data_IF_042251471706
#
_entry.id   IF_042251471706
#
_cell.length_a   1.000
_cell.length_b   1.000
_cell.length_c   1.000
_cell.angle_alpha   90.00
_cell.angle_beta   90.00
_cell.angle_gamma   90.00
#
_symmetry.space_group_name_H-M   'P 1'
#
loop_
_entity.id
_entity.type
_entity.pdbx_description
1 polymer ?
#
# COMPACT_ATOMS: atom_id res chain seq x y z
N UNK A 1 -28.88 14.90 4.50
CA UNK A 1 -27.89 15.06 3.08
C UNK A 1 -26.53 15.22 3.85
N UNK A 2 -26.01 13.79 4.33
CA UNK A 2 -24.64 13.92 4.53
C UNK A 2 -23.63 13.59 3.47
N UNK A 3 -22.83 14.48 3.06
CA UNK A 3 -21.81 14.79 1.94
C UNK A 3 -20.44 13.87 3.19
N UNK A 4 -20.88 12.85 2.27
CA UNK A 4 -19.40 11.85 2.13
C UNK A 4 -18.37 13.13 2.07
N UNK A 5 -17.53 13.18 2.69
CA UNK A 5 -16.09 14.13 2.60
C UNK A 5 -15.49 12.95 1.22
N UNK A 6 -14.85 13.18 0.55
CA UNK A 6 -14.11 12.78 -0.61
C UNK A 6 -12.88 12.46 0.06
N UNK A 7 -12.41 11.80 0.67
CA UNK A 7 -10.73 11.40 1.10
C UNK A 7 -9.84 11.50 -0.29
N UNK A 8 -9.74 12.86 -0.82
CA UNK A 8 -8.03 13.44 -2.14
C UNK A 8 -6.81 12.74 -1.25
N UNK A 9 -6.82 11.52 -1.48
CA UNK A 9 -5.35 11.74 -1.41
C UNK A 9 -4.38 12.67 -2.54
N UNK A 10 -3.72 13.60 -2.11
CA UNK A 10 -2.74 13.99 -2.64
C UNK A 10 -1.68 13.36 -3.41
N UNK A 11 -1.98 12.81 -4.29
CA UNK A 11 -0.53 12.13 -5.13
C UNK A 11 -0.09 13.09 -5.48
N UNK A 12 1.31 13.43 -5.32
CA UNK A 12 2.15 14.35 -5.91
C UNK A 12 2.32 14.64 -7.42
N UNK A 13 1.49 15.82 -7.36
CA UNK A 13 1.08 15.94 -8.96
C UNK A 13 2.24 16.13 -10.23
N UNK A 14 3.48 15.92 -9.60
CA UNK A 14 4.37 15.53 -10.63
C UNK A 14 5.32 14.39 -10.03
N UNK A 15 4.93 13.53 -10.80
CA UNK A 15 5.53 12.54 -10.61
C UNK A 15 7.43 12.47 -11.15
N UNK A 16 8.40 12.76 -9.94
CA UNK A 16 9.53 12.66 -10.06
C UNK A 16 10.36 11.46 -11.29
N UNK A 17 11.09 11.95 -12.07
CA UNK A 17 12.01 10.92 -12.89
C UNK A 17 12.34 9.67 -11.98
N UNK A 18 12.22 8.17 -12.73
CA UNK A 18 12.42 6.90 -12.39
C UNK A 18 14.21 7.30 -12.50
N UNK A 19 14.88 6.81 -11.41
CA UNK A 19 16.54 6.84 -12.25
C UNK A 19 16.94 5.65 -12.85
N UNK A 20 16.28 5.14 -13.16
CA UNK A 20 16.58 3.72 -14.34
C UNK A 20 17.47 3.72 -15.59
N UNK A 21 18.59 3.28 -15.68
CA UNK A 21 19.33 3.27 -16.36
C UNK A 21 18.61 2.75 -17.58
N UNK A 22 18.93 3.61 -19.19
CA UNK A 22 18.45 3.57 -20.04
C UNK A 22 18.35 1.83 -20.17
N UNK A 23 19.43 1.40 -20.62
CA UNK A 23 19.56 -0.25 -20.81
C UNK A 23 19.13 -1.44 -20.11
N UNK A 24 18.32 -0.91 -18.90
CA UNK A 24 17.31 -1.54 -18.04
C UNK A 24 16.19 -1.15 -17.90
N UNK A 25 15.78 -0.40 -19.18
CA UNK A 25 14.51 -0.01 -18.20
C UNK A 25 14.01 -1.03 -19.52
N UNK A 26 13.23 -2.09 -19.08
CA UNK A 26 12.98 -3.19 -19.62
C UNK A 26 11.44 -3.18 -19.05
N UNK A 27 10.56 -3.95 -20.19
CA UNK A 27 9.10 -4.11 -19.82
C UNK A 27 8.96 -5.13 -20.84
N UNK A 28 8.17 -6.45 -20.20
CA UNK A 28 8.19 -7.72 -20.55
C UNK A 28 6.67 -8.56 -20.54
N UNK A 29 6.15 -8.48 -21.80
CA UNK A 29 4.59 -8.87 -21.53
C UNK A 29 4.41 -9.67 -22.88
N UNK A 30 3.37 -10.43 -22.09
CA UNK A 30 3.15 -12.06 -23.02
C UNK A 30 0.96 -11.81 -22.38
N UNK A 31 0.42 -11.51 -23.96
CA UNK A 31 -0.97 -11.70 -24.42
C UNK A 31 -0.90 -12.86 -24.45
N UNK A 32 -2.23 -12.85 -23.21
CA UNK A 32 -2.68 -14.50 -23.63
C UNK A 32 -4.34 -14.63 -23.77
N UNK A 33 -4.90 -15.47 -24.13
CA UNK A 33 -6.35 -15.41 -24.56
C UNK A 33 -6.98 -17.37 -24.42
N UNK A 34 -7.56 -17.04 -23.00
CA UNK A 34 -7.96 -18.13 -22.25
C UNK A 34 -9.27 -18.08 -22.71
N UNK A 35 -10.52 -19.07 -22.15
CA UNK A 35 -11.36 -19.50 -21.96
C UNK A 35 -11.96 -19.38 -20.69
N UNK A 36 -13.19 -18.92 -20.13
CA UNK A 36 -13.53 -18.81 -19.13
C UNK A 36 -13.22 -20.24 -17.78
N UNK A 37 -13.29 -21.48 -18.50
CA UNK A 37 -13.26 -22.52 -18.13
C UNK A 37 -11.27 -22.74 -18.02
N UNK A 38 -10.78 -22.51 -19.02
CA UNK A 38 -9.50 -22.34 -18.66
C UNK A 38 -8.83 -21.77 -17.43
N UNK A 39 -9.45 -20.01 -17.31
CA UNK A 39 -9.68 -19.16 -16.21
C UNK A 39 -9.74 -19.60 -14.94
N UNK A 40 -10.93 -20.23 -14.65
CA UNK A 40 -11.39 -21.15 -13.79
C UNK A 40 -10.32 -21.93 -13.29
N UNK A 41 -10.02 -23.12 -14.55
CA UNK A 41 -8.73 -24.26 -14.16
C UNK A 41 -7.92 -23.94 -13.64
N UNK A 42 -7.07 -22.55 -13.94
CA UNK A 42 -6.05 -21.50 -14.10
C UNK A 42 -6.41 -21.45 -12.00
N UNK A 43 -7.20 -20.94 -11.66
CA UNK A 43 -7.65 -20.50 -10.11
C UNK A 43 -7.16 -21.71 -9.41
N UNK A 44 -8.26 -22.56 -9.59
CA UNK A 44 -8.33 -24.40 -8.84
C UNK A 44 -6.69 -24.62 -8.93
N UNK A 45 -5.85 -24.33 -9.94
CA UNK A 45 -4.48 -25.01 -9.87
C UNK A 45 -3.68 -23.88 -9.18
N UNK A 46 -4.17 -22.83 -8.49
CA UNK A 46 -3.69 -21.79 -7.80
C UNK A 46 -2.08 -21.15 -8.78
N UNK A 47 -2.47 -21.29 -9.94
CA UNK A 47 -1.56 -20.58 -11.24
C UNK A 47 -1.61 -19.40 -11.07
N UNK A 48 -3.41 -18.98 -11.38
CA UNK A 48 -3.45 -17.63 -11.16
C UNK A 48 -4.20 -17.33 -9.04
N UNK A 49 -3.50 -16.42 -8.50
CA UNK A 49 -3.65 -16.18 -6.98
C UNK A 49 -4.75 -14.90 -7.24
N UNK A 50 -6.06 -15.45 -6.74
CA UNK A 50 -7.50 -14.18 -6.53
C UNK A 50 -7.30 -14.03 -5.05
N UNK A 51 -6.86 -14.74 -4.12
CA UNK A 51 -7.29 -14.17 -2.83
C UNK A 51 -6.38 -15.08 -1.38
N UNK A 52 -5.71 -15.78 -2.06
CA UNK A 52 -4.36 -15.84 -0.67
C UNK A 52 -3.41 -14.95 -0.14
N UNK A 53 -3.62 -13.95 -0.37
CA UNK A 53 -2.87 -13.14 0.53
C UNK A 53 -3.97 -12.15 1.06
N UNK A 54 -3.89 -12.14 2.40
CA UNK A 54 -4.56 -11.41 3.38
C UNK A 54 -4.40 -10.00 3.39
N UNK A 55 -3.78 -9.18 1.89
CA UNK A 55 -3.91 -8.24 1.55
C UNK A 55 -4.45 -7.65 -0.08
N UNK A 56 -4.43 -8.43 -1.07
CA UNK A 56 -5.78 -8.43 -2.17
C UNK A 56 -6.66 -7.98 -1.72
N UNK A 57 -7.75 -7.00 -2.24
CA UNK A 57 -8.68 -6.17 -1.99
C UNK A 57 -9.63 -7.30 -1.43
N UNK A 58 -10.33 -7.10 -0.63
CA UNK A 58 -11.66 -7.96 -0.37
C UNK A 58 -12.70 -7.61 -1.77
N UNK A 59 -13.09 -8.70 -1.97
CA UNK A 59 -14.42 -8.47 -2.67
C UNK A 59 -15.46 -7.29 -3.07
N UNK A 60 -15.34 -6.46 -3.30
CA UNK A 60 -15.98 -4.80 -3.41
C UNK A 60 -17.16 -5.09 -3.85
N UNK A 61 -17.49 -5.96 -5.13
CA UNK A 61 -18.56 -5.61 -5.56
C UNK A 61 -19.67 -6.43 -5.40
N UNK A 62 -20.88 -5.81 -4.91
CA UNK A 62 -22.28 -6.27 -4.68
C UNK A 62 -22.47 -7.69 -5.50
N UNK A 63 -23.25 -8.66 -5.88
CA UNK A 63 -23.84 -9.53 -6.54
C UNK A 63 -24.80 -8.93 -7.62
N UNK A 64 -25.42 -7.85 -7.57
CA UNK A 64 -26.04 -6.65 -8.97
C UNK A 64 -24.76 -6.64 -10.25
N UNK A 65 -24.07 -5.73 -9.58
CA UNK A 65 -22.60 -5.50 -10.33
C UNK A 65 -21.46 -6.89 -10.54
N UNK A 66 -21.65 -7.95 -9.79
CA UNK A 66 -21.38 -9.32 -10.43
C UNK A 66 -22.27 -10.04 -11.46
N UNK A 67 -23.18 -9.76 -11.60
CA UNK A 67 -24.33 -10.45 -12.46
C UNK A 67 -24.38 -9.92 -13.88
N UNK A 68 -24.16 -8.43 -13.76
CA UNK A 68 -23.83 -7.90 -14.83
C UNK A 68 -22.70 -8.13 -15.61
N UNK A 69 -22.06 -8.33 -15.54
CA UNK A 69 -20.88 -8.80 -15.67
C UNK A 69 -20.95 -10.28 -16.38
N UNK A 70 -21.43 -10.99 -15.71
CA UNK A 70 -22.05 -12.69 -16.50
C UNK A 70 -22.98 -12.56 -17.60
N UNK A 71 -23.93 -11.18 -17.25
CA UNK A 71 -25.07 -11.17 -18.53
C UNK A 71 -24.33 -10.76 -19.09
N UNK A 72 -23.07 -9.36 -19.48
CA UNK A 72 -22.02 -9.17 -20.76
C UNK A 72 -21.28 -10.62 -21.12
N UNK A 73 -20.94 -11.40 -20.50
CA UNK A 73 -20.03 -13.04 -21.03
C UNK A 73 -21.49 -13.17 -21.85
N UNK A 74 -22.46 -13.60 -21.57
CA UNK A 74 -23.98 -14.05 -22.03
C UNK A 74 -24.30 -13.71 -23.51
N UNK A 75 -24.13 -11.77 -23.63
CA UNK A 75 -24.58 -11.04 -23.83
C UNK A 75 -23.35 -11.14 -25.24
N UNK A 76 -22.34 -11.85 -25.07
CA UNK A 76 -20.64 -11.05 -25.97
C UNK A 76 -20.65 -9.92 -25.74
N UNK A 77 -20.80 -9.24 -24.81
CA UNK A 77 -20.25 -7.90 -24.73
C UNK A 77 -18.75 -8.19 -24.33
N UNK A 78 -17.76 -6.90 -24.85
CA UNK A 78 -15.95 -7.21 -24.95
C UNK A 78 -15.84 -7.13 -23.02
N UNK A 79 -14.61 -7.68 -22.96
CA UNK A 79 -14.40 -7.80 -21.42
C UNK A 79 -13.61 -6.83 -21.65
N UNK A 80 -13.00 -5.71 -20.65
CA UNK A 80 -11.73 -5.13 -20.64
C UNK A 80 -10.52 -6.09 -20.25
N UNK A 81 -9.60 -5.84 -20.62
CA UNK A 81 -8.55 -6.83 -20.43
C UNK A 81 -8.11 -6.54 -19.57
N UNK A 82 -7.41 -8.05 -18.50
CA UNK A 82 -7.08 -7.99 -17.11
C UNK A 82 -5.69 -8.24 -17.06
N UNK A 83 -5.00 -7.48 -16.02
CA UNK A 83 -3.45 -7.31 -16.13
C UNK A 83 -2.77 -8.33 -14.83
N UNK A 84 -1.84 -9.36 -15.31
CA UNK A 84 -1.39 -10.00 -14.19
C UNK A 84 0.04 -9.46 -13.76
N UNK A 85 0.90 -9.94 -12.90
CA UNK A 85 2.22 -9.75 -13.02
C UNK A 85 2.74 -11.43 -12.31
N UNK A 86 3.24 -11.88 -12.91
CA UNK A 86 4.15 -12.81 -13.11
C UNK A 86 5.12 -13.14 -12.00
N UNK A 87 5.38 -14.29 -10.97
CA UNK A 87 6.29 -14.24 -9.67
C UNK A 87 7.09 -14.95 -10.34
N UNK A 88 8.41 -14.75 -9.35
CA UNK A 88 9.45 -15.76 -9.63
C UNK A 88 9.09 -17.46 -9.56
N UNK A 89 8.01 -18.03 -8.97
CA UNK A 89 7.65 -19.36 -8.54
C UNK A 89 6.53 -19.55 -9.97
N UNK A 90 6.41 -18.98 -11.34
CA UNK A 90 5.82 -19.09 -11.82
C UNK A 90 4.25 -18.61 -11.94
N UNK A 91 3.53 -18.62 -10.33
CA UNK A 91 2.31 -17.88 -10.28
C UNK A 91 2.00 -16.53 -10.80
N UNK A 92 0.65 -16.12 -10.91
CA UNK A 92 0.76 -15.09 -11.53
C UNK A 92 -0.63 -14.31 -10.28
N UNK A 93 -0.67 -13.30 -10.03
CA UNK A 93 -0.99 -11.97 -9.73
C UNK A 93 -2.29 -11.25 -9.96
N UNK A 94 -3.26 -10.72 -9.97
CA UNK A 94 -4.09 -10.08 -10.76
C UNK A 94 -3.84 -8.43 -10.38
N UNK A 95 -3.21 -7.87 -10.89
CA UNK A 95 -3.20 -6.33 -10.99
C UNK A 95 -4.23 -4.99 -11.28
N UNK A 96 -4.88 -5.84 -12.75
CA UNK A 96 -5.85 -5.28 -12.91
C UNK A 96 -7.17 -6.11 -13.60
N UNK A 97 -8.40 -6.09 -12.78
CA UNK A 97 -9.68 -7.11 -12.90
C UNK A 97 -9.87 -7.91 -12.32
N UNK A 98 -9.14 -7.99 -10.54
CA UNK A 98 -9.60 -8.84 -9.40
C UNK A 98 -11.15 -9.25 -9.51
N UNK A 99 -11.64 -8.17 -9.53
CA UNK A 99 -13.44 -8.11 -9.31
C UNK A 99 -14.01 -8.93 -10.39
N UNK A 100 -13.83 -8.76 -11.47
CA UNK A 100 -13.96 -9.67 -12.85
C UNK A 100 -13.45 -11.08 -12.58
N UNK A 101 -12.01 -11.04 -12.51
CA UNK A 101 -11.49 -12.63 -12.36
C UNK A 101 -12.93 -13.40 -11.07
N UNK A 102 -12.77 -12.74 -10.11
CA UNK A 102 -13.21 -13.17 -8.56
C UNK A 102 -15.14 -13.30 -9.06
N UNK A 103 -16.10 -12.72 -9.45
CA UNK A 103 -17.27 -12.67 -9.99
C UNK A 103 -17.53 -13.80 -10.74
N UNK A 104 -16.68 -14.19 -12.09
CA UNK A 104 -16.52 -14.92 -12.85
C UNK A 104 -16.09 -16.29 -12.19
N UNK A 105 -15.56 -16.74 -11.30
CA UNK A 105 -15.02 -17.87 -10.38
C UNK A 105 -16.33 -18.06 -9.53
N UNK A 106 -16.97 -17.47 -8.69
CA UNK A 106 -18.15 -17.06 -8.27
C UNK A 106 -18.89 -17.67 -8.74
N UNK A 107 -19.62 -17.47 -9.84
CA UNK A 107 -20.56 -18.03 -10.95
C UNK A 107 -20.64 -19.15 -11.79
N UNK A 108 -19.10 -19.72 -11.53
CA UNK A 108 -18.83 -21.18 -12.50
C UNK A 108 -18.93 -22.24 -10.97
N UNK A 109 -19.03 -21.52 -9.77
CA UNK A 109 -18.56 -22.17 -8.94
C UNK A 109 -20.06 -22.19 -7.73
N UNK A 110 -21.22 -21.69 -8.81
CA UNK A 110 -22.46 -22.07 -7.87
C UNK A 110 -22.26 -20.83 -6.45
N UNK A 111 -21.55 -20.32 -6.54
CA UNK A 111 -21.47 -18.82 -5.31
C UNK A 111 -21.88 -17.57 -5.40
N UNK A 112 -22.58 -17.54 -6.97
CA UNK A 112 -23.61 -15.97 -7.06
C UNK A 112 -24.83 -16.48 -7.73
N UNK A 113 -25.72 -16.21 -7.00
CA UNK A 113 -27.09 -16.08 -7.82
C UNK A 113 -27.15 -14.90 -8.65
N UNK A 114 -27.53 -14.68 -9.38
CA UNK A 114 -27.78 -13.47 -10.41
C UNK A 114 -29.04 -12.45 -10.48
N UNK A 115 -28.61 -11.59 -10.04
CA UNK A 115 -29.44 -10.48 -9.88
C UNK A 115 -29.40 -8.89 -10.28
N UNK A 116 -30.53 -8.30 -10.83
CA UNK A 116 -30.66 -6.96 -11.69
C UNK A 116 -30.00 -7.19 -12.86
N UNK A 117 -30.78 -8.23 -13.21
CA UNK A 117 -29.92 -8.07 -15.16
C UNK A 117 -31.11 -7.21 -15.43
N UNK A 118 -31.31 -6.66 -16.82
CA UNK A 118 -31.43 -6.14 -17.32
C UNK A 118 -32.05 -6.37 -18.66
N UNK A 119 -30.99 -7.16 -19.62
CA UNK A 119 -31.57 -7.99 -20.97
C UNK A 119 -31.90 -9.14 -20.35
N UNK A 120 -31.08 -10.08 -20.02
CA UNK A 120 -31.59 -11.94 -20.14
C UNK A 120 -32.03 -11.54 -18.32
N UNK A 121 -32.97 -11.24 -17.87
CA UNK A 121 -34.03 -11.04 -16.89
C UNK A 121 -35.06 -12.27 -16.33
N UNK A 122 -35.11 -13.38 -17.58
CA UNK A 122 -35.24 -14.90 -16.97
C UNK A 122 -34.13 -15.47 -16.16
N UNK A 123 -33.01 -14.93 -16.54
CA UNK A 123 -31.74 -15.62 -15.51
C UNK A 123 -32.11 -15.33 -14.23
N UNK A 124 -32.62 -13.76 -14.13
CA UNK A 124 -32.56 -13.73 -12.16
C UNK A 124 -32.95 -14.46 -11.49
N UNK A 125 -32.26 -15.08 -10.05
CA UNK A 125 -32.31 -15.53 -9.00
C UNK A 125 -31.43 -17.26 -9.46
N UNK A 126 -31.19 -17.24 -10.78
CA UNK A 126 -30.22 -18.40 -10.97
C UNK A 126 -28.65 -18.68 -10.84
N UNK A 127 -28.06 -19.91 -10.35
CA UNK A 127 -26.94 -20.09 -10.15
C UNK A 127 -26.76 -20.73 -12.22
N UNK A 128 -25.24 -20.60 -11.95
CA UNK A 128 -24.63 -20.99 -13.12
C UNK A 128 -25.20 -22.80 -13.54
N UNK A 129 -25.50 -23.47 -12.70
CA UNK A 129 -25.98 -25.15 -12.63
C UNK A 129 -26.96 -25.33 -13.02
N UNK A 130 -27.88 -23.85 -12.60
CA UNK A 130 -29.51 -23.70 -12.67
C UNK A 130 -29.98 -23.18 -14.55
N UNK A 131 -28.98 -22.43 -15.16
CA UNK A 131 -29.04 -22.04 -16.39
C UNK A 131 -28.65 -22.92 -17.55
N UNK A 132 -29.77 -22.89 -18.89
CA UNK A 132 -29.58 -23.62 -19.66
C UNK A 132 -28.26 -24.38 -20.09
N UNK A 133 -28.27 -25.41 -20.24
CA UNK A 133 -26.85 -26.37 -21.06
C UNK A 133 -25.94 -25.45 -21.76
N UNK A 134 -27.13 -24.94 -22.68
CA UNK A 134 -26.33 -23.91 -24.14
C UNK A 134 -25.81 -22.71 -23.57
N UNK A 135 -26.25 -21.82 -22.42
CA UNK A 135 -25.95 -20.69 -21.55
C UNK A 135 -24.58 -21.09 -20.94
N UNK A 136 -24.45 -22.30 -20.59
CA UNK A 136 -22.90 -22.74 -19.77
C UNK A 136 -22.37 -23.04 -20.48
N UNK A 137 -21.95 -23.90 -21.46
CA UNK A 137 -21.54 -23.68 -22.86
C UNK A 137 -20.73 -22.17 -23.22
N UNK A 138 -21.72 -21.47 -23.15
CA UNK A 138 -21.74 -20.05 -24.28
C UNK A 138 -20.80 -19.21 -22.47
N UNK A 139 -21.18 -19.45 -21.66
CA UNK A 139 -20.37 -18.65 -20.52
C UNK A 139 -18.68 -19.65 -20.37
N UNK A 140 -18.74 -20.72 -21.06
CA UNK A 140 -17.37 -21.55 -20.58
C UNK A 140 -16.34 -21.05 -21.28
N UNK A 141 -16.80 -21.09 -23.08
CA UNK A 141 -16.03 -20.97 -24.00
C UNK A 141 -15.74 -19.21 -24.18
N UNK A 142 -16.30 -18.34 -23.83
CA UNK A 142 -16.02 -16.76 -23.87
C UNK A 142 -14.47 -16.62 -23.62
N UNK A 143 -13.69 -16.28 -24.72
CA UNK A 143 -12.26 -15.70 -24.25
C UNK A 143 -12.50 -14.27 -24.07
N UNK A 144 -11.78 -14.60 -22.84
CA UNK A 144 -11.24 -13.16 -22.04
C UNK A 144 -9.61 -13.02 -22.59
N UNK A 145 -8.97 -11.83 -22.65
CA UNK A 145 -7.70 -11.08 -22.88
C UNK A 145 -6.68 -11.14 -21.83
N UNK A 146 -6.21 -11.56 -21.62
CA UNK A 146 -5.15 -11.59 -20.33
C UNK A 146 -3.33 -10.72 -20.57
N UNK A 147 -3.16 -9.71 -20.45
CA UNK A 147 -1.81 -9.50 -20.49
C UNK A 147 -1.20 -9.69 -19.29
N UNK A 148 -0.29 -10.43 -19.62
CA UNK A 148 0.94 -10.73 -18.00
C UNK A 148 2.37 -10.21 -18.56
N UNK A 149 2.89 -9.36 -17.36
CA UNK A 149 3.47 -8.49 -17.05
C UNK A 149 4.76 -9.67 -16.20
N UNK A 150 5.98 -10.22 -17.13
CA UNK A 150 7.02 -11.52 -16.94
C UNK A 150 7.55 -10.98 -15.55
N UNK A 151 8.26 -11.49 -14.83
CA UNK A 151 9.51 -11.74 -13.77
C UNK A 151 10.53 -11.00 -14.34
N UNK A 152 11.08 -11.00 -15.94
CA UNK A 152 12.18 -10.19 -16.29
C UNK A 152 11.92 -9.25 -16.97
N UNK A 153 10.79 -8.64 -16.31
CA UNK A 153 10.64 -6.83 -16.38
C UNK A 153 11.27 -6.24 -15.39
N UNK A 154 11.94 -4.72 -14.98
CA UNK A 154 12.72 -3.93 -14.11
C UNK A 154 11.75 -3.87 -13.52
N UNK A 155 11.69 -3.89 -11.76
CA UNK A 155 10.81 -4.13 -10.86
C UNK A 155 10.09 -2.60 -10.44
N UNK A 156 10.67 -1.45 -11.11
CA UNK A 156 10.92 0.11 -10.81
C UNK A 156 9.46 0.39 -12.09
N UNK A 157 9.85 -0.41 -13.46
CA UNK A 157 9.21 -0.22 -14.58
C UNK A 157 8.00 -0.80 -14.36
N UNK A 158 7.33 -2.40 -13.58
CA UNK A 158 6.65 -3.02 -13.26
C UNK A 158 5.95 -1.95 -12.21
N UNK A 159 6.36 -1.46 -11.32
CA UNK A 159 5.93 -0.85 -10.59
C UNK A 159 5.17 0.60 -11.04
N UNK A 160 5.88 1.37 -11.51
CA UNK A 160 5.03 2.73 -12.76
C UNK A 160 4.22 2.13 -13.16
N UNK A 161 4.34 1.28 -14.18
CA UNK A 161 3.18 0.29 -15.45
C UNK A 161 1.97 -0.17 -14.84
N UNK A 162 2.02 -0.60 -13.16
CA UNK A 162 1.00 -0.72 -12.52
C UNK A 162 0.49 0.35 -12.20
N UNK A 163 1.24 1.12 -11.78
CA UNK A 163 0.00 2.58 -11.15
C UNK A 163 -0.87 3.11 -12.32
N UNK A 164 0.27 3.01 -13.40
CA UNK A 164 -0.68 3.70 -14.96
C UNK A 164 -2.12 2.80 -14.80
N UNK A 165 -1.66 1.24 -14.70
CA UNK A 165 -2.70 0.39 -15.47
C UNK A 165 -3.94 0.41 -14.24
N UNK A 166 -3.85 0.71 -13.28
CA UNK A 166 -4.79 0.90 -11.93
C UNK A 166 -5.30 2.04 -11.99
N UNK A 167 -6.29 1.96 -12.77
CA UNK A 167 -7.18 2.98 -13.04
C UNK A 167 -8.10 2.71 -12.87
N UNK A 168 -8.79 1.96 -12.35
CA UNK A 168 -10.06 1.40 -12.22
C UNK A 168 -11.37 2.09 -11.06
N UNK A 169 -12.31 1.83 -10.97
CA UNK A 169 -13.06 2.51 -10.03
C UNK A 169 -12.43 2.50 -8.54
N UNK A 170 -11.79 1.69 -8.01
CA UNK A 170 -10.73 1.46 -6.80
C UNK A 170 -9.25 1.21 -7.31
N UNK A 171 -8.32 2.38 -6.86
CA UNK A 171 -7.54 2.24 -7.28
C UNK A 171 -6.59 1.56 -6.28
N UNK A 172 -5.53 0.56 -6.50
CA UNK A 172 -4.28 0.02 -5.70
C UNK A 172 -3.70 1.15 -5.22
N UNK A 173 -3.57 1.56 -3.44
CA UNK A 173 -2.28 1.86 -3.14
C UNK A 173 -1.22 1.68 -3.10
N UNK A 174 -0.07 2.71 -3.11
CA UNK A 174 0.77 2.38 -3.73
C UNK A 174 1.91 1.09 -3.15
N UNK A 175 1.43 0.99 -1.47
CA UNK A 175 2.02 -0.25 -0.85
C UNK A 175 1.51 -1.34 -1.43
N UNK A 176 0.05 -1.41 -1.93
CA UNK A 176 -0.39 -3.01 -2.16
C UNK A 176 0.02 -3.12 -3.34
N UNK A 177 0.73 -2.37 -4.06
CA UNK A 177 1.34 -2.28 -5.62
C UNK A 177 2.73 -3.29 -5.40
N UNK A 178 3.62 -3.16 -4.23
CA UNK A 178 4.54 -3.21 -3.68
C UNK A 178 4.67 -4.53 -2.42
N UNK A 179 3.40 -4.83 -2.38
CA UNK A 179 3.13 -6.35 -2.02
C UNK A 179 2.72 -7.52 -3.14
N UNK A 180 2.81 -7.02 -4.32
CA UNK A 180 2.45 -7.79 -5.49
C UNK A 180 3.94 -7.78 -5.82
N UNK A 181 4.87 -6.81 -6.03
CA UNK A 181 6.07 -6.97 -7.03
C UNK A 181 6.98 -7.49 -6.16
N UNK A 182 7.39 -7.19 -4.64
CA UNK A 182 8.41 -7.34 -3.39
C UNK A 182 7.79 -8.53 -2.56
N UNK A 183 7.13 -9.31 -3.09
CA UNK A 183 6.77 -10.86 -2.04
C UNK A 183 7.88 -11.40 -1.40
N UNK A 184 7.89 -11.45 -0.07
CA UNK A 184 9.03 -12.62 0.77
C UNK A 184 8.95 -12.36 2.23
N UNK A 185 10.02 -13.14 3.10
CA UNK A 185 10.17 -12.84 3.95
C UNK A 185 9.79 -11.29 5.07
N UNK A 186 10.56 -10.13 4.18
CA UNK A 186 10.39 -8.78 4.43
C UNK A 186 9.28 -8.25 4.88
N UNK A 187 8.09 -8.70 3.61
CA UNK A 187 7.10 -7.87 3.00
C UNK A 187 5.48 -8.79 4.40
N UNK A 188 6.24 -10.13 4.41
CA UNK A 188 5.57 -10.80 5.71
C UNK A 188 6.38 -10.47 7.07
N UNK A 189 7.18 -9.93 7.54
CA UNK A 189 7.75 -9.09 8.74
C UNK A 189 6.82 -7.53 8.74
N UNK A 190 7.17 -6.79 7.86
CA UNK A 190 6.09 -5.30 7.97
C UNK A 190 4.40 -5.75 8.26
N UNK A 191 3.63 -6.80 7.80
CA UNK A 191 2.78 -6.73 8.32
C UNK A 191 2.89 -7.52 9.66
N UNK A 192 3.81 -7.92 10.49
CA UNK A 192 3.93 -8.48 11.50
C UNK A 192 4.23 -6.73 12.24
N UNK A 193 4.63 -6.30 12.23
CA UNK A 193 5.72 -5.11 12.80
C UNK A 193 4.01 -3.85 12.99
N UNK A 194 3.31 -4.12 11.82
CA UNK A 194 2.27 -2.78 11.85
C UNK A 194 0.55 -3.65 12.62
N UNK A 195 0.95 -4.64 13.14
CA UNK A 195 -0.17 -5.33 14.00
C UNK A 195 0.56 -5.40 15.21
N UNK A 196 1.77 -5.10 15.81
CA UNK A 196 2.41 -4.92 16.85
C UNK A 196 1.58 -3.71 18.08
N UNK A 197 1.30 -3.72 18.95
CA UNK A 197 0.53 -3.34 20.09
C UNK A 197 1.03 -1.69 20.35
N UNK A 198 2.51 -1.75 20.65
CA UNK A 198 3.29 -0.64 20.05
C UNK A 198 3.12 0.65 19.29
N UNK A 199 2.78 0.24 18.06
CA UNK A 199 2.60 0.40 16.84
C UNK A 199 1.26 1.10 16.23
N UNK A 200 0.54 -0.22 17.38
CA UNK A 200 -1.26 0.39 17.10
C UNK A 200 -2.07 1.57 17.68
N UNK A 201 -1.19 1.91 18.85
CA UNK A 201 -0.66 2.43 20.31
C UNK A 201 -0.43 4.16 19.81
N UNK A 202 0.56 3.98 19.11
CA UNK A 202 1.84 4.93 18.81
C UNK A 202 0.94 5.69 17.34
N UNK A 203 0.04 5.04 16.45
CA UNK A 203 -1.08 5.66 15.34
C UNK A 203 -1.97 6.05 15.84
N UNK A 204 -2.65 5.23 16.77
CA UNK A 204 -3.93 6.06 17.26
C UNK A 204 -5.23 5.77 16.94
N UNK A 205 -5.17 4.99 15.73
CA UNK A 205 -6.44 4.48 14.83
C UNK A 205 -6.76 2.54 15.31
N UNK A 206 -7.65 2.12 14.58
CA UNK A 206 -8.25 0.93 14.62
C UNK A 206 -7.16 0.50 13.15
N UNK A 207 -7.57 -0.73 12.94
CA UNK A 207 -6.91 -1.32 11.30
C UNK A 207 -7.19 -1.00 10.34
N UNK A 208 -6.07 -0.83 9.48
CA UNK A 208 -6.13 -0.26 8.14
C UNK A 208 -6.79 -1.13 7.41
N UNK A 209 -7.66 -1.14 6.35
CA UNK A 209 -8.02 -1.68 5.56
C UNK A 209 -7.35 -1.83 4.49
N UNK A 210 -6.49 -0.50 4.06
CA UNK A 210 -5.34 0.07 2.88
C UNK A 210 -4.15 0.01 3.34
N UNK A 211 -3.21 -1.39 4.11
CA UNK A 211 -2.14 -1.71 4.58
C UNK A 211 -1.25 -0.08 4.46
N UNK A 212 -2.20 0.84 4.55
CA UNK A 212 -1.05 2.20 4.80
C UNK A 212 0.01 2.23 5.80
N UNK A 213 -0.37 0.86 7.12
CA UNK A 213 0.37 0.95 8.30
C UNK A 213 1.72 0.18 7.84
N UNK A 214 1.39 -0.84 6.93
CA UNK A 214 2.59 -1.81 6.60
C UNK A 214 3.65 -0.49 6.24
N UNK A 215 2.95 0.48 4.41
CA UNK A 215 3.69 1.56 4.44
C UNK A 215 4.87 2.59 5.65
N UNK A 216 4.03 2.78 6.49
CA UNK A 216 4.56 3.59 7.20
C UNK A 216 5.59 2.40 8.45
N UNK A 217 6.11 1.34 8.25
CA UNK A 217 6.96 0.64 8.99
C UNK A 217 7.75 0.29 7.74
N UNK A 218 7.67 0.40 6.38
CA UNK A 218 8.29 0.51 5.13
C UNK A 218 9.33 1.51 5.78
N UNK A 219 8.37 2.86 5.62
CA UNK A 219 8.94 3.86 5.82
C UNK A 219 10.43 4.25 7.08
N UNK A 220 9.56 4.11 8.50
CA UNK A 220 10.51 3.52 9.28
C UNK A 220 12.31 3.25 9.45
N UNK A 221 12.01 2.06 8.93
CA UNK A 221 12.96 0.51 8.17
C UNK A 221 14.21 1.21 7.59
N UNK A 222 13.25 1.51 6.06
CA UNK A 222 14.18 1.59 5.27
C UNK A 222 14.93 3.38 4.91
N UNK A 223 14.30 4.35 6.20
CA UNK A 223 15.08 5.42 6.53
C UNK A 223 15.74 5.41 7.56
N UNK A 224 15.39 4.47 8.54
CA UNK A 224 16.35 4.23 9.33
C UNK A 224 17.53 3.89 9.81
N UNK A 225 17.65 2.83 8.62
CA UNK A 225 18.93 1.73 7.97
C UNK A 225 19.64 2.98 7.01
N UNK A 226 18.74 4.09 6.23
CA UNK A 226 20.09 5.04 5.22
C UNK A 226 19.31 5.80 4.96
N UNK A 227 19.22 7.17 6.39
CA UNK A 227 18.29 8.09 6.26
C UNK A 227 19.15 9.65 5.42
N UNK A 228 20.73 9.32 5.80
CA UNK A 228 21.45 10.15 4.97
C UNK A 228 21.98 9.54 3.42
N UNK A 229 21.58 8.29 3.15
CA UNK A 229 21.59 7.99 1.69
C UNK A 229 20.02 8.36 0.97
N UNK A 230 19.44 8.95 1.53
CA UNK A 230 18.01 9.03 0.48
C UNK A 230 17.89 9.71 -0.25
N UNK A 231 17.63 9.64 -1.34
CA UNK A 231 17.28 10.23 -2.97
C UNK A 231 15.76 9.98 -3.04
N UNK A 232 15.32 11.75 -3.88
CA UNK A 232 13.91 11.24 -4.16
C UNK A 232 13.80 10.46 -5.43
N UNK A 233 12.65 9.66 -6.27
CA UNK A 233 11.69 9.89 -5.15
C UNK A 233 11.92 8.81 -3.83
N UNK A 234 10.47 8.92 -3.01
CA UNK A 234 10.44 8.25 -1.89
C UNK A 234 9.97 6.73 -2.23
N UNK A 235 9.45 6.83 -3.18
CA UNK A 235 8.33 5.59 -4.23
C UNK A 235 9.70 4.56 -4.54
N UNK A 236 10.65 4.99 -4.89
CA UNK A 236 11.75 4.62 -5.58
C UNK A 236 12.42 4.44 -4.38
N UNK A 237 12.98 4.76 -3.39
CA UNK A 237 14.04 4.53 -2.05
C UNK A 237 12.91 3.64 -1.53
N UNK A 238 11.74 3.32 -1.30
CA UNK A 238 11.36 1.88 -0.62
C UNK A 238 10.90 0.74 -1.75
N UNK A 239 10.91 1.02 -2.65
CA UNK A 239 11.18 0.04 -3.53
C UNK A 239 12.59 -0.58 -3.32
N UNK A 240 13.62 0.43 -3.45
CA UNK A 240 14.89 -0.28 -3.89
C UNK A 240 15.44 -1.10 -2.55
N UNK A 241 14.37 -0.60 -0.98
CA UNK A 241 14.84 -0.99 0.11
C UNK A 241 13.95 -2.75 0.07
N UNK A 242 12.93 -2.61 -0.18
CA UNK A 242 12.08 -3.78 -0.47
C UNK A 242 12.80 -4.94 -1.17
N UNK A 243 13.38 -4.55 -2.50
CA UNK A 243 13.71 -5.48 -3.50
C UNK A 243 15.29 -6.04 -2.84
N UNK A 244 15.86 -5.05 -2.06
CA UNK A 244 17.46 -5.49 -1.52
C UNK A 244 17.15 -6.82 -0.05
N UNK A 245 15.94 -6.39 0.55
CA UNK A 245 15.51 -6.80 1.71
C UNK A 245 14.57 -8.18 1.41
N UNK A 246 14.28 -8.58 0.18
CA UNK A 246 12.62 -8.82 -0.08
C UNK A 246 12.82 -10.27 0.85
N UNK A 247 13.89 -11.14 0.39
CA UNK A 247 13.62 -12.80 1.31
C UNK A 247 14.89 -12.54 2.49
N UNK A 248 14.93 -11.42 3.21
CA UNK A 248 15.85 -10.63 4.73
C UNK A 248 14.51 -10.68 5.55
N UNK A 249 14.29 -11.28 6.59
CA UNK A 249 13.93 -10.38 7.87
C UNK A 249 14.79 -9.31 8.17
N UNK A 250 14.29 -8.23 9.31
CA UNK A 250 15.07 -7.18 9.80
C UNK A 250 15.95 -8.25 10.84
N UNK A 251 16.72 -7.44 11.36
CA UNK A 251 17.47 -7.99 12.49
C UNK A 251 16.36 -8.15 14.05
N UNK A 252 16.73 -8.62 14.90
CA UNK A 252 16.01 -8.86 15.97
C UNK A 252 16.79 -7.36 16.71
N UNK A 253 17.77 -6.69 16.54
CA UNK A 253 17.73 -5.33 17.46
C UNK A 253 16.87 -4.24 16.49
N UNK A 254 16.85 -3.96 15.09
CA UNK A 254 16.12 -3.19 14.17
C UNK A 254 14.63 -3.39 14.66
N UNK A 255 13.99 -4.26 14.81
CA UNK A 255 12.96 -5.20 15.28
C UNK A 255 12.64 -4.11 17.00
N UNK A 256 13.60 -4.74 17.63
CA UNK A 256 13.48 -3.92 19.44
C UNK A 256 13.76 -2.58 19.01
N UNK A 257 14.55 -1.73 18.51
CA UNK A 257 14.24 -0.10 18.11
C UNK A 257 13.24 0.10 18.09
N UNK A 258 12.32 -0.39 16.82
CA UNK A 258 11.16 -0.14 16.47
C UNK A 258 9.93 0.03 17.50
N UNK A 259 9.74 -1.24 17.92
CA UNK A 259 9.43 -1.54 19.00
C UNK A 259 9.24 -0.77 20.15
N UNK A 260 10.50 -0.56 20.61
CA UNK A 260 11.04 0.42 22.11
C UNK A 260 10.35 1.79 21.39
N UNK A 261 10.80 2.61 20.49
CA UNK A 261 10.54 3.74 19.40
C UNK A 261 9.09 4.08 19.84
N UNK A 262 8.36 2.85 19.11
CA UNK A 262 7.02 3.02 19.20
C UNK A 262 6.37 2.99 20.68
N UNK A 263 6.60 2.46 21.41
CA UNK A 263 6.14 2.38 22.90
C UNK A 263 6.61 3.50 23.80
N UNK A 264 7.55 4.68 23.43
CA UNK A 264 7.76 5.82 24.05
C UNK A 264 7.18 6.48 23.43
N UNK A 265 6.80 6.83 22.04
CA UNK A 265 6.10 7.66 21.67
C UNK A 265 4.54 7.63 22.04
N UNK A 266 4.09 6.22 21.61
CA UNK A 266 2.49 5.81 22.27
C UNK A 266 2.22 6.02 23.87
N UNK A 267 2.98 6.42 24.55
CA UNK A 267 3.57 6.76 26.16
C UNK A 267 3.20 8.20 26.35
N UNK A 268 3.95 8.72 25.61
CA UNK A 268 4.59 10.19 25.29
C UNK A 268 2.70 11.14 24.77
N UNK A 269 2.20 10.35 24.02
CA UNK A 269 1.42 11.08 22.83
C UNK A 269 -0.10 10.59 22.56
N UNK A 270 -0.41 9.40 23.15
CA UNK A 270 -1.81 8.17 23.67
C UNK A 270 -1.99 8.74 22.02
N UNK A 271 -0.97 8.25 20.76
CA UNK A 271 -1.66 7.99 19.59
C UNK A 271 -1.92 9.10 18.75
N UNK A 272 -0.89 10.98 19.28
CA UNK A 272 -1.87 11.82 18.51
C UNK A 272 -0.15 12.64 17.95
N UNK A 273 0.75 11.68 18.25
CA UNK A 273 2.28 12.18 17.33
C UNK A 273 2.64 12.48 16.07
N UNK A 274 1.08 12.26 15.12
CA UNK A 274 1.55 12.35 13.97
C UNK A 274 0.40 13.14 13.12
N UNK A 275 -0.07 13.83 13.98
CA UNK A 275 -1.13 14.54 13.92
C UNK A 275 -1.12 16.20 13.89
N UNK A 276 -1.25 16.85 12.60
CA UNK A 276 -1.10 18.21 12.24
C UNK A 276 -2.15 18.84 13.19
N UNK A 277 -1.95 19.51 13.72
CA UNK A 277 -2.98 20.88 14.34
C UNK A 277 -3.85 21.92 13.61
N UNK A 278 -5.39 21.50 12.91
CA UNK A 278 -5.87 22.16 12.45
C UNK A 278 -6.20 23.74 13.00
N UNK A 279 -6.78 24.64 11.87
CA UNK A 279 -6.92 26.03 13.12
C UNK A 279 -7.90 25.99 13.64
N UNK A 280 -8.55 25.11 14.03
CA UNK A 280 -9.55 24.62 15.27
C UNK A 280 -8.82 24.52 16.48
N UNK A 281 -7.81 24.07 16.45
CA UNK A 281 -7.02 23.87 17.81
C UNK A 281 -7.38 22.12 18.05
N UNK A 282 -8.14 21.42 17.28
CA UNK A 282 -8.12 19.79 17.09
C UNK A 282 -6.85 19.24 16.06
N UNK A 283 -6.47 17.93 16.12
CA UNK A 283 -5.70 17.42 15.97
C UNK A 283 -6.62 16.84 14.53
N UNK A 284 -5.72 16.40 13.43
CA UNK A 284 -5.94 16.25 12.38
C UNK A 284 -6.54 14.93 12.68
N UNK A 285 -7.34 13.82 11.86
CA UNK A 285 -8.46 12.70 11.94
C UNK A 285 -6.92 11.89 10.86
N UNK A 286 -5.85 12.83 9.88
CA UNK A 286 -5.14 11.19 9.65
C UNK A 286 -3.92 11.79 10.03
N UNK A 287 -3.43 10.82 9.88
CA UNK A 287 -1.88 10.75 10.17
C UNK A 287 -0.93 11.64 8.87
N UNK A 288 -0.27 11.95 9.49
CA UNK A 288 1.03 13.11 8.50
C UNK A 288 2.31 12.37 7.89
N UNK A 289 2.58 11.69 7.00
CA UNK A 289 3.70 10.77 6.46
C UNK A 289 4.88 11.66 7.32
N UNK A 290 4.91 13.07 6.89
CA UNK A 290 6.22 13.76 7.12
C UNK A 290 6.54 13.68 8.48
N UNK A 291 5.42 14.08 9.18
CA UNK A 291 5.50 14.11 10.84
C UNK A 291 5.65 12.78 11.61
N UNK A 292 5.12 11.99 10.72
CA UNK A 292 5.15 10.48 11.30
C UNK A 292 7.13 10.20 11.05
N UNK A 293 7.51 10.88 9.78
CA UNK A 293 9.39 10.26 9.48
C UNK A 293 9.92 11.07 10.33
N UNK A 294 9.57 12.58 10.82
CA UNK A 294 10.38 13.19 11.76
C UNK A 294 10.66 12.79 13.35
N UNK A 295 9.49 12.43 13.50
CA UNK A 295 8.85 11.78 14.92
C UNK A 295 9.89 10.82 15.32
N UNK A 296 9.38 9.57 14.68
CA UNK A 296 9.25 8.18 14.37
C UNK A 296 11.23 8.14 14.66
N UNK A 297 11.97 8.85 13.37
CA UNK A 297 12.92 8.61 13.15
C UNK A 297 14.11 9.58 14.01
N UNK A 298 13.66 10.59 14.84
CA UNK A 298 14.31 11.41 15.60
C UNK A 298 14.21 10.61 17.17
N UNK A 299 13.19 9.98 17.84
CA UNK A 299 13.40 9.02 18.75
C UNK A 299 14.01 7.92 18.49
N UNK A 300 13.83 7.07 17.53
CA UNK A 300 14.76 6.14 17.37
C UNK A 300 16.32 6.36 17.19
N UNK A 301 16.93 7.45 17.13
CA UNK A 301 17.86 7.99 17.33
C UNK A 301 18.27 8.39 18.61
N UNK A 302 17.42 8.35 19.40
CA UNK A 302 17.25 9.09 20.76
C UNK A 302 17.58 8.15 21.95
N UNK A 303 18.29 8.79 22.77
CA UNK A 303 18.93 7.82 24.14
C UNK A 303 17.12 7.66 24.64
N UNK A 304 16.81 7.09 24.50
CA UNK A 304 15.43 6.73 25.15
C UNK A 304 15.43 6.69 26.77
N UNK A 305 15.89 6.10 27.06
CA UNK A 305 16.66 6.10 29.15
C UNK A 305 16.48 7.66 29.45
N UNK A 306 17.08 8.62 28.67
CA UNK A 306 17.21 9.90 28.84
C UNK A 306 15.64 10.40 29.35
N UNK A 307 14.55 9.34 28.07
CA UNK A 307 12.97 10.70 28.02
C UNK A 307 12.29 10.07 29.88
N UNK A 308 12.58 9.56 30.01
CA UNK A 308 11.71 9.44 31.95
C UNK A 308 11.62 10.66 32.32
N UNK A 309 10.53 10.86 32.79
CA UNK A 309 10.12 12.09 33.45
C UNK A 309 10.19 13.07 33.21
N UNK A 310 11.00 13.15 31.38
CA UNK A 310 10.63 14.61 30.77
C UNK A 310 9.33 14.27 29.72
N UNK A 311 8.20 13.47 29.46
CA UNK A 311 7.30 13.59 28.90
C UNK A 311 6.39 14.62 28.79
N UNK A 312 6.11 15.38 29.56
CA UNK A 312 5.30 16.98 29.25
C UNK A 312 5.84 17.85 29.08
N UNK A 313 7.37 17.85 28.99
CA UNK A 313 8.48 18.97 28.05
C UNK A 313 8.33 18.51 27.23
N UNK A 314 8.37 17.34 26.20
CA UNK A 314 8.32 16.63 25.05
C UNK A 314 7.14 16.82 24.81
N UNK A 315 6.13 16.80 25.20
CA UNK A 315 4.75 16.71 24.44
C UNK A 315 3.99 18.56 24.26
N UNK A 316 4.52 19.72 25.42
CA UNK A 316 4.85 21.01 24.65
C UNK A 316 6.04 21.31 23.94
N UNK A 317 6.96 20.98 23.60
CA UNK A 317 7.99 21.10 22.75
C UNK A 317 7.33 20.72 21.21
N UNK A 318 7.29 19.55 21.38
CA UNK A 318 6.37 19.24 19.98
C UNK A 318 5.13 20.08 19.38
N UNK A 319 4.49 20.45 20.83
CA UNK A 319 3.51 21.39 20.09
C UNK A 319 4.10 22.56 19.46
N UNK A 320 5.03 23.34 20.38
CA UNK A 320 5.74 24.26 19.92
C UNK A 320 6.55 24.34 18.39
N UNK A 321 6.96 23.10 18.46
CA UNK A 321 7.50 22.95 16.66
C UNK A 321 6.47 22.64 16.07
N UNK A 322 5.17 21.88 15.83
CA UNK A 322 3.87 21.93 14.92
C UNK A 322 3.44 23.80 14.39
N UNK A 323 4.18 24.63 15.34
CA UNK A 323 3.83 26.07 15.13
C UNK A 323 4.93 27.00 14.26
N UNK A 324 6.19 26.15 14.46
CA UNK A 324 7.20 26.82 13.80
C UNK A 324 6.86 26.49 12.25
N UNK A 325 7.38 27.67 11.86
CA UNK A 325 6.93 28.02 10.28
C UNK A 325 8.01 27.25 9.49
N UNK A 326 9.34 27.32 9.86
CA UNK A 326 10.29 26.44 8.77
C UNK A 326 9.86 24.65 9.03
N UNK A 327 9.30 24.30 10.13
CA UNK A 327 8.89 23.31 10.38
C UNK A 327 7.71 23.04 9.28
N UNK A 328 6.85 23.71 9.29
CA UNK A 328 5.77 23.44 8.82
C UNK A 328 5.75 23.52 7.16
N UNK A 329 6.81 24.09 7.13
CA UNK A 329 7.30 23.60 5.87
C UNK A 329 8.37 22.70 4.97
N UNK A 330 8.26 21.48 6.69
CA UNK A 330 9.16 20.57 6.04
C UNK A 330 8.65 19.02 5.88
N UNK A 331 6.88 19.42 6.79
CA UNK A 331 5.94 18.41 6.97
C UNK A 331 4.32 18.90 5.94
N UNK A 332 4.24 20.13 5.27
CA UNK A 332 3.06 20.23 4.41
C UNK A 332 3.16 20.23 3.19
N UNK A 333 4.24 20.45 2.29
CA UNK A 333 3.91 20.28 1.04
C UNK A 333 5.39 19.29 0.44
N UNK A 334 5.51 19.34 -0.63
CA UNK A 334 6.96 18.81 -1.68
C UNK A 334 7.48 17.55 -0.40
N UNK A 335 6.81 16.92 0.31
CA UNK A 335 7.59 16.26 1.53
C UNK A 335 8.67 15.70 1.19
N UNK A 336 8.66 14.81 -0.12
CA UNK A 336 9.13 13.86 -0.68
C UNK A 336 10.93 14.25 -1.00
N UNK A 337 11.29 15.81 -1.20
CA UNK A 337 12.15 16.35 -1.22
C UNK A 337 13.46 16.00 0.05
N UNK A 338 14.66 16.06 -0.45
CA UNK A 338 15.52 15.39 0.49
C UNK A 338 16.15 16.90 1.56
N UNK A 339 15.84 17.73 1.09
CA UNK A 339 15.90 19.01 2.24
C UNK A 339 14.98 19.26 3.17
N UNK A 340 14.01 18.92 2.63
CA UNK A 340 12.54 18.45 3.68
C UNK A 340 12.80 17.15 4.85
N UNK A 341 13.08 16.10 3.64
CA UNK A 341 13.12 14.76 4.93
C UNK A 341 14.25 15.39 5.56
N UNK A 342 15.86 15.72 5.20
CA UNK A 342 16.45 15.59 6.11
C UNK A 342 16.14 16.96 7.22
N UNK A 343 15.64 18.14 6.74
CA UNK A 343 15.04 19.00 7.78
C UNK A 343 14.20 18.82 8.41
N UNK A 344 13.32 18.51 8.53
CA UNK A 344 12.25 17.51 9.41
C UNK A 344 12.79 16.95 10.85
N UNK A 345 13.68 15.68 10.33
CA UNK A 345 14.43 15.11 11.27
C UNK A 345 15.57 15.61 11.98
N UNK A 346 16.45 16.42 11.43
CA UNK A 346 17.47 17.39 12.14
C UNK A 346 16.72 18.16 13.11
N UNK A 347 15.66 18.84 12.42
CA UNK A 347 14.86 19.62 13.63
C UNK A 347 14.15 19.24 15.04
N UNK A 348 13.16 18.25 14.49
CA UNK A 348 12.42 17.12 15.65
C UNK A 348 13.99 16.73 16.55
N UNK A 349 15.17 16.02 16.01
CA UNK A 349 16.31 15.49 16.72
C UNK A 349 17.17 16.59 17.70
N UNK A 350 16.92 17.86 17.39
CA UNK A 350 17.21 19.58 17.64
C UNK A 350 16.48 19.76 19.20
N UNK A 351 15.26 19.31 18.30
CA UNK A 351 13.89 19.46 19.60
C UNK A 351 13.96 19.13 20.81
N UNK A 352 14.23 17.49 20.42
CA UNK A 352 14.82 16.72 21.48
C UNK A 352 16.28 16.60 22.56
N UNK A 353 17.11 17.30 21.74
CA UNK A 353 18.72 17.72 22.39
C UNK A 353 18.31 18.74 23.03
N UNK A 354 17.28 19.91 22.69
CA UNK A 354 17.31 20.83 23.82
C UNK A 354 16.89 20.25 24.90
N UNK A 355 16.19 19.02 25.56
CA UNK A 355 15.51 18.46 26.28
C UNK A 355 16.21 18.13 27.24
N UNK A 356 18.01 18.23 26.92
CA UNK A 356 18.76 16.86 27.47
C UNK A 356 18.42 15.27 27.13
N UNK A 357 17.77 15.50 25.79
CA UNK A 357 17.80 13.53 25.19
C UNK A 357 19.06 13.54 24.64
N UNK A 358 20.07 12.90 24.92
CA UNK A 358 21.12 12.92 23.60
C UNK A 358 20.81 12.06 22.27
N UNK A 359 21.12 12.08 21.21
CA UNK A 359 20.91 11.63 19.49
C UNK A 359 22.09 11.18 18.98
N UNK A 360 21.88 10.07 18.77
CA UNK A 360 23.16 9.34 17.66
C UNK A 360 22.75 9.48 16.59
N UNK A 361 21.73 10.62 15.44
CA UNK A 361 21.66 10.88 14.17
C UNK A 361 22.67 11.14 13.38
N UNK A 362 22.70 10.19 12.87
CA UNK A 362 23.68 10.79 11.71
C UNK A 362 24.14 12.02 10.88
N UNK A 363 25.04 12.20 10.48
CA UNK A 363 25.09 13.53 9.91
C UNK A 363 24.40 13.61 8.55
N UNK A 364 23.38 14.34 8.56
CA UNK A 364 22.89 14.50 7.20
C UNK A 364 23.65 15.87 6.66
N UNK A 365 23.76 15.61 5.53
CA UNK A 365 24.01 16.64 4.65
C UNK A 365 23.17 17.62 4.59
N UNK A 366 24.18 19.28 4.27
CA UNK A 366 23.10 20.64 4.46
C UNK A 366 22.71 20.57 3.33
N UNK A 367 21.66 20.94 2.64
CA UNK A 367 20.99 21.25 1.29
C UNK A 367 21.98 22.04 0.74
#
# INVERSE_FOLDING_TARGET
MEQEGQNTFEFEDNPEPLDVAAGERKLVTQPYDYSVDQLTSHVDKRKILLMEVPYQREYVWDDAKASRLVESLLLNVPIPVCYFAENEDGTWEVIDGLQRVHSIVRFLKDDLALRGLSVLTELNGKQFSEISARDQRRVESRTLRFVVITDESHPDIKFDVFERLNTGAVKLAPHELRNCIYRGAFNDTLKDLAQMDSFRRAIGRGKDSRMRDEEMVLRFLALHENLSGYKPPVTQFLNEHMRRNRQRRPSQEVVAIFDATMQHIASIFDGRAFRIIQEEGKPATNVNRALYDAVSLSFAFADLGSITGKESRIREAHHELLSDSTFQVFIGRATADRTRMHGRVRKYSEMLKSLDIPSSLPHLPEA
#
